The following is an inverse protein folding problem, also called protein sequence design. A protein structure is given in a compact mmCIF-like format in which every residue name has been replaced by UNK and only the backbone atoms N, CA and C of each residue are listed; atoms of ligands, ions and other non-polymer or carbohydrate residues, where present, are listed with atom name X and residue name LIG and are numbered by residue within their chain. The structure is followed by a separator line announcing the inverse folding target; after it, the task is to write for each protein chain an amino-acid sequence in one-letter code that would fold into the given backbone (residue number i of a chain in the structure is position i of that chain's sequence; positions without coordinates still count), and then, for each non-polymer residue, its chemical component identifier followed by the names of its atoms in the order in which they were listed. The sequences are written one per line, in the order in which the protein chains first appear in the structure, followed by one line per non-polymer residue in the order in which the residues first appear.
data_IF_101308320187
#
_entry.id   IF_101308320187
#
_cell.length_a   1.000
_cell.length_b   1.000
_cell.length_c   1.000
_cell.angle_alpha   90.00
_cell.angle_beta   90.00
_cell.angle_gamma   90.00
#
_symmetry.space_group_name_H-M   'P 1'
#
loop_
_entity.id
_entity.type
_entity.pdbx_description
1 polymer ?
#
# COMPACT_ATOMS: atom_id res chain seq x y z
N UNK A 1 -4.63 4.77 4.19
CA UNK A 1 -6.17 4.68 4.81
C UNK A 1 -6.94 6.02 4.15
N UNK A 2 -7.19 6.25 3.04
CA UNK A 2 -7.55 7.42 2.53
C UNK A 2 -8.11 6.61 1.00
N UNK A 3 -9.72 6.33 0.89
CA UNK A 3 -9.87 6.15 -0.03
C UNK A 3 -11.00 7.03 -0.46
N UNK A 4 -11.51 7.21 -1.48
CA UNK A 4 -12.07 8.14 -2.01
C UNK A 4 -13.07 7.47 -3.35
N UNK A 5 -14.00 7.62 -3.35
CA UNK A 5 -15.46 7.13 -4.29
C UNK A 5 -16.02 7.94 -5.10
N UNK A 6 -15.30 7.97 -6.16
CA UNK A 6 -16.13 8.57 -7.57
C UNK A 6 -17.09 8.03 -8.02
N UNK A 7 -18.58 8.48 -8.15
CA UNK A 7 -19.85 8.58 -8.57
C UNK A 7 -20.36 9.13 -9.61
N UNK A 8 -20.57 8.59 -10.88
CA UNK A 8 -21.06 9.47 -12.03
C UNK A 8 -21.86 9.29 -12.53
N UNK A 9 -23.30 9.33 -12.40
CA UNK A 9 -24.44 8.73 -13.59
C UNK A 9 -24.30 9.05 -14.30
N UNK A 10 -24.99 8.24 -15.40
CA UNK A 10 -25.21 8.09 -16.79
C UNK A 10 -26.66 7.57 -17.77
N UNK A 11 -27.00 8.11 -18.75
CA UNK A 11 -28.16 7.49 -19.28
C UNK A 11 -28.20 6.22 -18.81
N UNK A 12 -27.56 5.36 -19.10
CA UNK A 12 -27.42 3.84 -19.34
C UNK A 12 -27.07 3.15 -17.97
N UNK A 13 -27.05 4.00 -17.01
CA UNK A 13 -26.51 3.10 -15.37
C UNK A 13 -25.71 3.99 -14.82
N UNK A 14 -25.01 3.54 -13.41
CA UNK A 14 -24.13 4.20 -12.70
C UNK A 14 -22.84 3.66 -12.85
N UNK A 15 -21.77 4.99 -13.30
CA UNK A 15 -20.15 4.45 -13.09
C UNK A 15 -19.52 4.72 -11.86
N UNK A 16 -19.20 4.19 -11.29
CA UNK A 16 -18.55 3.89 -9.57
C UNK A 16 -16.77 4.01 -9.66
N UNK A 17 -15.74 4.69 -9.33
CA UNK A 17 -14.42 4.80 -9.45
C UNK A 17 -14.08 4.45 -8.13
N UNK A 18 -13.45 3.91 -7.44
CA UNK A 18 -12.94 3.94 -6.18
C UNK A 18 -11.34 3.37 -6.32
N UNK A 19 -11.15 4.52 -5.48
CA UNK A 19 -9.16 4.97 -5.46
C UNK A 19 -9.15 4.83 -4.05
N UNK A 20 -8.03 4.02 -3.59
CA UNK A 20 -7.79 3.42 -2.45
C UNK A 20 -6.36 3.72 -2.25
N UNK A 21 -5.76 4.15 -1.47
CA UNK A 21 -4.38 4.14 -1.20
C UNK A 21 -4.28 3.73 0.90
N UNK A 22 -4.19 2.36 0.70
CA UNK A 22 -3.61 1.97 2.05
C UNK A 22 -2.35 2.69 2.65
N UNK A 23 -1.94 2.22 3.72
CA UNK A 23 -0.79 2.58 4.38
C UNK A 23 -0.28 4.24 3.98
N UNK A 24 -0.95 5.29 3.59
CA UNK A 24 -0.61 6.67 3.36
C UNK A 24 0.82 7.51 4.22
N UNK A 25 0.68 6.69 5.58
CA UNK A 25 2.11 7.47 6.59
C UNK A 25 3.19 6.93 6.13
N UNK A 26 3.35 5.67 5.24
CA UNK A 26 4.76 4.79 4.96
C UNK A 26 4.82 4.10 6.44
N UNK A 27 3.92 3.66 7.20
CA UNK A 27 3.84 2.95 8.19
C UNK A 27 5.32 1.26 7.78
N UNK A 28 5.72 1.51 7.70
CA UNK A 28 6.62 0.40 7.38
C UNK A 28 6.17 -1.04 7.59
N UNK A 29 5.97 -1.89 7.31
CA UNK A 29 5.42 -3.03 7.69
C UNK A 29 6.91 -4.42 7.53
N UNK A 30 7.28 -4.18 8.05
CA UNK A 30 8.69 -5.33 8.00
C UNK A 30 8.11 -6.62 7.80
N UNK A 31 8.56 -7.40 6.10
CA UNK A 31 8.34 -8.18 5.93
C UNK A 31 9.21 -9.53 6.03
N UNK A 32 10.37 -9.02 6.31
CA UNK A 32 11.24 -9.99 7.67
C UNK A 32 12.46 -9.32 7.86
N UNK A 33 12.92 -9.67 8.71
CA UNK A 33 14.12 -8.89 9.62
C UNK A 33 15.30 -10.04 9.56
N UNK A 34 16.87 -9.65 9.02
CA UNK A 34 17.92 -10.12 8.75
C UNK A 34 18.70 -9.73 9.91
N UNK A 35 19.64 -10.87 10.76
CA UNK A 35 20.76 -10.39 11.31
C UNK A 35 22.25 -10.23 10.31
N UNK A 36 22.62 -9.45 10.27
CA UNK A 36 24.00 -9.13 8.83
C UNK A 36 25.22 -8.78 10.43
N UNK A 37 25.85 -9.46 10.08
CA UNK A 37 27.05 -9.16 11.00
C UNK A 37 28.02 -8.02 10.41
N UNK A 38 27.97 -6.71 10.93
CA UNK A 38 28.75 -6.07 10.11
C UNK A 38 30.81 -6.29 10.81
N UNK A 39 30.72 -6.48 9.55
CA UNK A 39 32.67 -6.93 8.97
C UNK A 39 33.62 -6.05 10.14
N UNK A 40 33.49 -4.83 9.86
CA UNK A 40 34.22 -3.72 10.73
C UNK A 40 34.01 -4.05 12.09
N UNK A 41 33.01 -3.91 12.72
CA UNK A 41 32.82 -3.94 13.97
C UNK A 41 32.39 -4.69 15.08
N UNK A 42 32.45 -6.26 13.78
CA UNK A 42 31.78 -7.75 15.11
C UNK A 42 30.44 -7.39 15.69
N UNK A 43 29.84 -6.19 15.10
CA UNK A 43 28.77 -6.12 15.97
C UNK A 43 27.70 -6.91 14.91
N UNK A 44 26.48 -7.25 15.93
CA UNK A 44 25.08 -7.79 15.27
C UNK A 44 24.15 -6.58 14.94
N UNK A 45 23.71 -6.02 13.22
CA UNK A 45 22.50 -5.68 13.12
C UNK A 45 21.64 -6.11 12.90
N UNK A 46 20.55 -5.89 13.05
CA UNK A 46 19.27 -6.43 12.49
C UNK A 46 18.55 -5.20 11.93
N UNK A 47 18.63 -5.74 10.75
CA UNK A 47 17.95 -5.37 9.01
C UNK A 47 16.41 -5.35 9.23
N UNK A 48 15.45 -4.50 9.24
CA UNK A 48 14.25 -4.39 9.00
C UNK A 48 14.00 -4.31 7.25
N UNK A 49 13.31 -4.88 6.72
CA UNK A 49 12.88 -4.69 5.25
C UNK A 49 11.51 -5.00 5.01
N UNK A 50 11.19 -3.57 4.91
CA UNK A 50 9.64 -3.73 4.18
C UNK A 50 9.60 -3.45 2.73
N UNK A 51 8.73 -4.38 1.74
CA UNK A 51 8.53 -4.85 0.22
C UNK A 51 7.65 -4.09 0.29
N UNK A 52 6.81 -3.20 -0.13
CA UNK A 52 6.42 -2.03 0.00
C UNK A 52 5.81 -0.88 0.67
N UNK A 53 6.25 0.19 0.95
CA UNK A 53 5.48 1.24 1.58
C UNK A 53 4.15 1.73 1.25
N UNK A 54 3.50 1.25 0.85
CA UNK A 54 1.94 1.97 -0.14
C UNK A 54 1.29 1.23 -0.64
N UNK A 55 0.30 0.79 -0.58
CA UNK A 55 -0.33 -0.55 -1.34
C UNK A 55 -1.66 0.34 -2.06
N UNK A 56 -1.66 0.90 -3.34
CA UNK A 56 -2.42 1.33 -3.97
C UNK A 56 -3.90 0.16 -4.59
N UNK A 57 -5.04 1.18 -4.34
CA UNK A 57 -6.14 0.10 -5.18
C UNK A 57 -7.16 1.10 -5.61
N UNK A 58 -7.36 0.09 -6.85
CA UNK A 58 -8.22 1.13 -7.99
C UNK A 58 -9.40 -0.21 -8.32
N UNK A 59 -10.50 0.03 -8.09
CA UNK A 59 -11.92 -0.90 -8.40
C UNK A 59 -12.44 -0.02 -9.56
N UNK A 60 -13.45 -0.34 -10.52
CA UNK A 60 -14.20 0.01 -11.19
C UNK A 60 -15.42 -0.89 -10.90
N UNK A 61 -16.69 -0.03 -10.83
CA UNK A 61 -17.54 -0.89 -10.60
C UNK A 61 -19.04 -0.21 -11.62
N UNK A 62 -19.44 -0.95 -12.31
CA UNK A 62 -20.77 -0.49 -12.94
C UNK A 62 -21.95 -0.93 -13.32
N UNK A 63 -23.15 0.07 -12.86
CA UNK A 63 -24.54 -0.64 -12.01
C UNK A 63 -24.92 -0.28 -13.37
N UNK A 64 -25.98 -1.09 -14.15
CA UNK A 64 -27.10 -1.21 -15.18
C UNK A 64 -28.54 -1.32 -14.65
#
# INVERSE_FOLDING_TARGET
DIAMQFHKPKENGERTWSLGIYNVYCRYNPFFYRYIVNSETGATELHKYALFPIIPSIQYSRKF
#
